data_IF_024247906793
#
_entry.id   IF_024247906793
#
_cell.length_a   1.000
_cell.length_b   1.000
_cell.length_c   1.000
_cell.angle_alpha   90.00
_cell.angle_beta   90.00
_cell.angle_gamma   90.00
#
_symmetry.space_group_name_H-M   'P 1'
#
loop_
_entity.id
_entity.type
_entity.pdbx_description
1 polymer ?
#
# COMPACT_ATOMS: atom_id res chain seq x y z
N UNK A 1 18.51 -70.85 -12.45
CA UNK A 1 19.56 -70.29 -13.43
C UNK A 1 19.45 -68.96 -13.17
N UNK A 2 19.97 -67.99 -12.63
CA UNK A 2 20.49 -67.30 -13.69
C UNK A 2 19.76 -66.32 -14.00
N UNK A 3 19.94 -65.05 -14.15
CA UNK A 3 20.85 -64.05 -13.57
C UNK A 3 20.44 -62.95 -13.91
N UNK A 4 20.97 -62.06 -12.72
CA UNK A 4 22.04 -60.86 -12.82
C UNK A 4 20.51 -59.40 -12.81
N UNK A 5 21.16 -58.92 -11.70
CA UNK A 5 21.70 -57.95 -11.45
C UNK A 5 21.84 -57.06 -12.42
N UNK A 6 21.37 -55.87 -12.09
CA UNK A 6 22.79 -54.56 -12.83
C UNK A 6 21.82 -53.38 -11.88
N UNK A 7 22.66 -53.12 -10.94
CA UNK A 7 22.58 -51.45 -10.34
C UNK A 7 23.09 -50.60 -11.08
N UNK A 8 22.13 -49.23 -10.95
CA UNK A 8 22.74 -48.02 -11.62
C UNK A 8 22.04 -47.41 -10.74
N UNK A 9 23.51 -47.09 -10.44
CA UNK A 9 23.42 -46.02 -9.06
C UNK A 9 23.34 -44.57 -9.74
N UNK A 10 22.15 -44.00 -9.99
CA UNK A 10 21.84 -42.80 -10.63
C UNK A 10 22.43 -42.13 -9.23
N UNK A 11 23.38 -41.08 -9.28
CA UNK A 11 23.10 -40.16 -8.31
C UNK A 11 22.65 -39.11 -8.83
N UNK A 12 21.89 -38.37 -8.30
CA UNK A 12 21.04 -37.22 -9.00
C UNK A 12 21.85 -36.49 -7.73
N UNK A 13 22.34 -35.78 -8.24
CA UNK A 13 22.87 -34.50 -7.38
C UNK A 13 21.81 -33.57 -7.99
N UNK A 14 21.18 -33.16 -6.67
CA UNK A 14 20.12 -31.93 -7.42
C UNK A 14 19.88 -31.03 -5.97
N UNK A 15 20.80 -30.51 -6.07
CA UNK A 15 21.01 -29.56 -4.77
C UNK A 15 21.36 -28.51 -5.24
N UNK A 16 20.64 -27.63 -5.65
CA UNK A 16 21.50 -26.46 -6.18
C UNK A 16 20.91 -25.74 -6.37
N UNK A 17 19.35 -25.46 -6.08
CA UNK A 17 18.50 -24.32 -6.55
C UNK A 17 18.21 -24.14 -5.82
N UNK A 18 18.05 -24.24 -5.04
CA UNK A 18 17.40 -23.21 -4.24
C UNK A 18 17.49 -21.99 -3.83
N UNK A 19 18.84 -22.02 -3.80
CA UNK A 19 18.78 -20.85 -3.39
C UNK A 19 18.89 -19.82 -3.61
N UNK A 20 18.64 -19.65 -4.79
CA UNK A 20 18.36 -18.50 -5.35
C UNK A 20 17.46 -17.72 -5.16
N UNK A 21 16.53 -18.46 -4.90
CA UNK A 21 15.00 -17.90 -4.38
C UNK A 21 15.22 -16.62 -3.23
N UNK A 22 15.93 -17.23 -2.27
CA UNK A 22 15.59 -15.98 -1.33
C UNK A 22 16.67 -15.10 -1.43
N UNK A 23 17.27 -15.16 -2.03
CA UNK A 23 17.80 -14.40 -2.28
C UNK A 23 17.47 -12.98 -3.07
N UNK A 24 16.66 -13.17 -3.94
CA UNK A 24 16.08 -12.57 -4.71
C UNK A 24 15.41 -11.57 -3.30
N UNK A 25 14.78 -12.38 -2.82
CA UNK A 25 13.77 -11.88 -2.15
C UNK A 25 14.20 -10.68 -1.28
N UNK A 26 15.24 -11.04 -0.59
CA UNK A 26 15.55 -9.92 -0.06
C UNK A 26 16.05 -8.87 -0.64
N UNK A 27 16.60 -8.96 -2.04
CA UNK A 27 16.81 -7.58 -2.12
C UNK A 27 15.72 -7.09 -2.37
N UNK A 28 14.96 -7.16 -2.37
CA UNK A 28 14.20 -6.13 -2.55
C UNK A 28 14.17 -5.43 -2.19
N UNK A 29 14.17 -5.45 -0.75
CA UNK A 29 14.06 -5.26 -0.09
C UNK A 29 14.65 -3.52 -0.50
N UNK A 30 14.86 -3.62 -0.57
CA UNK A 30 15.52 -2.58 -0.76
C UNK A 30 15.02 -1.36 -1.12
N UNK A 31 15.32 -1.46 -1.75
CA UNK A 31 14.82 -0.57 -1.83
C UNK A 31 14.12 0.07 -1.73
N UNK A 32 13.86 -0.06 -1.62
CA UNK A 32 13.42 0.18 -1.62
C UNK A 32 13.04 2.00 -1.41
N UNK A 33 13.29 1.57 -1.29
CA UNK A 33 13.56 2.24 -1.13
C UNK A 33 13.75 3.40 -1.43
N UNK A 34 13.28 3.36 -1.13
CA UNK A 34 13.54 3.99 -1.34
C UNK A 34 13.09 5.16 -1.57
N UNK A 35 12.89 5.09 -1.57
CA UNK A 35 12.61 6.46 -1.80
C UNK A 35 11.92 7.12 -2.73
N UNK A 36 11.69 6.91 -3.45
CA UNK A 36 11.31 7.32 -4.22
C UNK A 36 10.10 7.40 -4.50
N UNK A 37 9.83 8.31 -4.05
CA UNK A 37 8.26 8.73 -3.39
C UNK A 37 7.76 9.18 -4.98
N UNK A 38 8.24 8.16 -5.15
CA UNK A 38 7.46 8.30 -6.07
C UNK A 38 6.10 7.98 -6.56
N UNK A 39 5.54 8.12 -7.20
CA UNK A 39 4.30 7.24 -7.13
C UNK A 39 3.98 5.88 -6.82
N UNK A 40 2.81 5.70 -5.82
CA UNK A 40 2.68 4.32 -5.49
C UNK A 40 3.22 3.71 -4.32
N UNK A 41 4.41 4.64 -3.87
CA UNK A 41 4.58 4.51 -2.93
C UNK A 41 3.85 4.25 -1.20
N UNK A 42 3.65 3.29 -1.05
CA UNK A 42 2.58 3.89 0.23
C UNK A 42 2.78 4.21 1.21
N UNK A 43 4.35 4.38 1.45
CA UNK A 43 5.41 4.64 2.70
C UNK A 43 5.62 6.40 2.82
N UNK A 44 5.01 6.39 1.63
CA UNK A 44 5.34 8.37 1.23
C UNK A 44 4.35 9.12 1.66
N UNK A 45 3.10 8.59 1.84
CA UNK A 45 1.77 9.16 2.02
C UNK A 45 1.74 8.98 3.64
N UNK A 46 2.43 8.15 4.81
CA UNK A 46 2.05 7.74 5.92
C UNK A 46 2.12 8.81 6.46
N UNK A 47 1.03 9.13 7.63
CA UNK A 47 0.84 10.38 8.21
C UNK A 47 -0.70 10.52 8.65
N UNK A 48 -0.72 11.99 9.39
CA UNK A 48 -1.85 12.38 9.97
C UNK A 48 -2.45 13.52 8.70
N UNK A 49 -3.48 13.55 8.29
CA UNK A 49 -4.31 14.63 7.64
C UNK A 49 -5.27 15.39 7.68
N UNK A 50 -5.52 16.70 7.30
CA UNK A 50 -6.93 17.04 7.84
C UNK A 50 -7.50 17.27 6.07
N UNK A 51 -8.63 16.43 6.05
CA UNK A 51 -9.42 16.56 4.91
C UNK A 51 -10.59 17.81 5.24
N UNK A 52 -10.92 18.78 4.04
CA UNK A 52 -11.64 19.58 3.74
C UNK A 52 -12.68 18.92 2.57
N UNK A 53 -13.72 18.19 2.73
CA UNK A 53 -14.83 18.25 2.24
C UNK A 53 -15.18 19.47 1.26
N UNK A 54 -16.14 18.82 0.06
CA UNK A 54 -16.56 19.73 -0.77
C UNK A 54 -17.28 20.33 -0.16
N UNK A 55 -18.44 20.71 0.89
CA UNK A 55 -18.97 20.84 1.75
C UNK A 55 -18.56 22.41 2.69
N UNK A 56 -16.95 21.94 2.85
CA UNK A 56 -16.41 22.67 3.85
C UNK A 56 -16.24 22.45 5.00
N UNK A 57 -16.57 20.78 5.36
CA UNK A 57 -16.98 20.28 6.72
C UNK A 57 -15.52 19.52 6.41
N UNK A 58 -14.64 19.24 8.12
CA UNK A 58 -13.14 18.75 8.13
C UNK A 58 -13.50 17.84 8.64
N UNK A 59 -12.70 16.79 8.02
CA UNK A 59 -12.38 15.03 8.40
C UNK A 59 -10.86 14.82 9.04
N UNK A 60 -10.76 14.04 9.40
CA UNK A 60 -8.89 13.31 9.64
C UNK A 60 -8.66 12.30 8.77
N UNK A 61 -7.82 12.00 8.28
CA UNK A 61 -7.28 10.59 7.95
C UNK A 61 -6.17 10.69 8.55
N UNK A 62 -5.61 9.40 9.25
CA UNK A 62 -4.08 8.92 9.61
C UNK A 62 -4.12 8.05 8.42
N UNK A 63 -2.74 7.91 8.17
CA UNK A 63 -2.63 6.83 7.17
C UNK A 63 -0.98 5.69 8.21
N UNK A 64 -1.34 4.55 8.50
CA UNK A 64 -0.15 3.97 9.03
C UNK A 64 0.50 3.26 8.57
N UNK A 65 2.22 3.22 8.85
CA UNK A 65 2.96 2.60 8.14
C UNK A 65 2.56 0.70 7.74
N UNK A 66 1.59 0.48 8.74
CA UNK A 66 1.51 -1.16 8.47
C UNK A 66 0.18 -1.57 7.52
N UNK A 67 0.42 -0.08 6.75
CA UNK A 67 -1.30 -0.48 5.97
C UNK A 67 -2.71 -0.37 6.43
N UNK A 68 -2.84 0.01 7.62
CA UNK A 68 -3.82 0.38 8.02
C UNK A 68 -4.08 2.27 7.94
N UNK A 69 -5.76 2.49 8.61
CA UNK A 69 -5.91 3.67 8.36
C UNK A 69 -7.24 3.96 9.73
N UNK A 70 -7.55 5.60 9.68
CA UNK A 70 -8.29 5.58 10.27
C UNK A 70 -9.05 6.96 9.70
N UNK A 71 -10.41 7.05 9.73
CA UNK A 71 -10.94 8.49 8.96
C UNK A 71 -11.76 8.59 10.07
N UNK A 72 -11.71 10.10 11.07
CA UNK A 72 -12.54 10.42 11.47
C UNK A 72 -13.38 11.80 10.98
N UNK A 73 -14.86 11.37 10.86
CA UNK A 73 -15.69 12.31 9.98
C UNK A 73 -16.10 13.61 10.89
N UNK A 74 -16.77 14.50 10.16
CA UNK A 74 -16.93 15.77 10.95
C UNK A 74 -17.88 15.27 12.33
N UNK A 75 -18.83 14.49 12.20
CA UNK A 75 -19.46 14.02 13.47
C UNK A 75 -18.90 13.57 14.61
N UNK A 76 -16.99 12.98 14.37
CA UNK A 76 -16.74 12.88 14.96
C UNK A 76 -16.42 11.31 14.76
N UNK A 77 -17.09 10.70 13.97
CA UNK A 77 -17.23 9.11 13.68
C UNK A 77 -15.91 8.44 12.80
N UNK A 78 -15.78 7.22 13.64
CA UNK A 78 -14.52 6.86 12.80
C UNK A 78 -14.44 5.61 12.24
N UNK A 79 -13.87 5.87 10.81
CA UNK A 79 -13.98 4.48 9.93
C UNK A 79 -12.71 3.83 9.70
N UNK A 80 -12.34 2.55 10.42
CA UNK A 80 -11.27 2.31 10.40
C UNK A 80 -11.38 1.14 9.18
N UNK A 81 -10.10 0.75 8.49
CA UNK A 81 -9.79 -0.09 7.28
C UNK A 81 -8.08 -0.50 6.83
N UNK A 82 -8.37 -0.86 5.42
CA UNK A 82 -7.15 -0.85 5.26
C UNK A 82 -6.71 -0.19 4.15
N UNK A 83 -5.57 0.47 3.98
CA UNK A 83 -4.60 1.59 2.80
C UNK A 83 -3.84 0.74 1.66
N UNK A 84 -4.25 1.20 0.42
CA UNK A 84 -3.15 0.78 0.00
C UNK A 84 -2.85 1.35 -1.52
N UNK A 85 -2.07 1.67 -2.05
CA UNK A 85 -1.88 2.09 -3.47
C UNK A 85 -1.98 0.60 -4.64
N UNK A 86 -2.71 1.84 -5.49
CA UNK A 86 -3.11 0.45 -6.83
C UNK A 86 -3.23 1.36 -7.78
N UNK A 87 -2.38 1.03 -9.02
CA UNK A 87 -2.27 1.76 -9.92
C UNK A 87 -1.97 3.12 -9.79
N UNK A 88 -1.15 3.20 -9.15
CA UNK A 88 -1.50 4.95 -8.73
C UNK A 88 -2.47 5.33 -8.04
N UNK A 89 -3.14 4.69 -7.61
CA UNK A 89 -4.24 5.60 -7.32
C UNK A 89 -4.23 5.28 -5.25
N UNK A 90 -4.60 6.07 -4.47
CA UNK A 90 -4.97 5.41 -3.15
C UNK A 90 -6.38 4.73 -2.78
N UNK A 91 -6.13 3.71 -2.50
CA UNK A 91 -7.13 3.09 -2.15
C UNK A 91 -7.26 2.57 -1.08
N UNK A 92 -8.76 2.92 -0.56
CA UNK A 92 -9.05 2.71 1.08
C UNK A 92 -10.50 1.62 1.33
N UNK A 93 -9.67 0.50 2.28
CA UNK A 93 -10.94 -0.52 1.56
C UNK A 93 -11.51 -0.54 3.50
N UNK A 94 -12.66 -0.03 3.81
CA UNK A 94 -13.37 0.11 4.93
C UNK A 94 -13.28 -1.18 5.73
N UNK A 95 -13.45 -1.27 6.99
CA UNK A 95 -13.79 -2.51 7.84
C UNK A 95 -15.13 -2.70 7.70
N UNK A 96 -15.60 -3.71 7.02
CA UNK A 96 -17.13 -4.18 6.77
C UNK A 96 -17.33 -4.89 5.91
N UNK A 97 -18.84 -4.14 5.42
CA UNK A 97 -19.39 -4.52 4.16
C UNK A 97 -19.06 -3.53 3.21
N UNK A 98 -18.55 -2.48 3.42
CA UNK A 98 -18.45 -1.31 2.41
C UNK A 98 -17.51 -1.01 1.52
N UNK A 99 -17.74 -0.80 -0.02
CA UNK A 99 -17.07 -1.33 -1.15
C UNK A 99 -15.50 -0.18 -1.06
N UNK A 100 -14.63 -0.97 -1.46
CA UNK A 100 -13.44 0.25 -1.54
C UNK A 100 -12.97 1.23 -1.96
N UNK A 101 -12.73 2.19 -1.60
CA UNK A 101 -12.71 3.27 -2.60
C UNK A 101 -11.13 4.04 -3.27
N UNK A 102 -11.13 4.54 -4.15
CA UNK A 102 -9.87 4.28 -4.34
C UNK A 102 -9.97 6.24 -4.72
N UNK A 103 -8.96 6.78 -4.72
CA UNK A 103 -8.86 8.01 -4.85
C UNK A 103 -7.29 8.59 -5.86
N UNK A 104 -7.90 9.70 -6.92
CA UNK A 104 -6.79 9.71 -7.50
C UNK A 104 -5.88 11.33 -7.35
N UNK A 105 -4.79 11.30 -6.28
CA UNK A 105 -4.17 13.06 -6.18
C UNK A 105 -3.91 13.50 -6.75
N UNK A 106 -3.56 14.73 -6.52
CA UNK A 106 -2.70 15.71 -7.91
C UNK A 106 -1.35 16.12 -6.83
N UNK A 107 -0.58 16.78 -7.31
CA UNK A 107 0.73 16.90 -6.86
C UNK A 107 0.39 17.90 -5.79
N UNK A 108 1.07 17.64 -4.64
CA UNK A 108 1.27 18.66 -3.46
C UNK A 108 1.44 19.96 -3.85
N UNK A 109 0.95 20.80 -3.30
CA UNK A 109 1.18 22.41 -3.83
C UNK A 109 2.21 22.50 -2.48
N UNK A 110 2.85 23.89 -2.60
CA UNK A 110 4.14 24.49 -1.78
C UNK A 110 3.61 24.40 -0.38
N UNK A 111 2.53 24.14 -0.13
CA UNK A 111 2.04 24.31 1.09
C UNK A 111 1.80 22.59 1.99
N UNK A 112 2.33 21.71 0.78
CA UNK A 112 2.13 20.57 0.87
C UNK A 112 0.19 19.90 0.70
N UNK A 113 -1.03 20.91 0.65
CA UNK A 113 -1.91 20.52 0.37
C UNK A 113 -2.02 20.11 -1.06
N UNK A 114 -3.18 18.93 -1.29
CA UNK A 114 -3.27 18.38 -2.81
C UNK A 114 -4.79 18.10 -2.73
N UNK A 115 -5.59 18.07 -3.94
CA UNK A 115 -6.65 17.29 -4.11
C UNK A 115 -6.86 16.12 -4.64
N UNK A 116 -7.74 15.04 -3.82
CA UNK A 116 -7.93 13.89 -4.31
C UNK A 116 -9.45 13.78 -5.00
N UNK A 117 -9.81 12.84 -6.07
CA UNK A 117 -10.98 12.80 -6.42
C UNK A 117 -10.96 11.36 -6.36
N UNK A 118 -11.99 10.62 -5.93
CA UNK A 118 -12.39 9.41 -5.63
C UNK A 118 -13.04 8.89 -7.34
N UNK A 119 -13.25 7.55 -6.96
CA UNK A 119 -13.65 6.76 -8.63
C UNK A 119 -15.53 7.38 -8.25
N UNK A 120 -16.17 7.98 -7.59
CA UNK A 120 -16.89 8.22 -7.36
C UNK A 120 -17.41 9.50 -7.84
N UNK A 121 -16.36 10.32 -7.97
CA UNK A 121 -16.70 11.57 -8.46
C UNK A 121 -16.25 12.53 -7.16
N UNK A 122 -16.40 12.13 -6.16
CA UNK A 122 -16.50 12.95 -5.18
C UNK A 122 -14.74 13.74 -4.82
N UNK A 123 -14.96 15.11 -4.22
CA UNK A 123 -13.36 16.11 -4.35
C UNK A 123 -13.11 16.75 -3.00
N UNK A 124 -12.11 16.33 -2.19
CA UNK A 124 -11.71 16.50 -1.53
C UNK A 124 -10.41 17.14 -1.70
N UNK A 125 -10.07 18.53 -0.18
CA UNK A 125 -8.78 18.95 -0.43
C UNK A 125 -8.15 18.15 0.94
N UNK A 126 -6.76 17.79 0.85
CA UNK A 126 -5.97 16.98 1.88
C UNK A 126 -4.96 17.69 2.36
N UNK A 127 -4.16 17.82 3.26
CA UNK A 127 -3.29 19.11 4.01
C UNK A 127 -3.10 18.25 5.11
N UNK A 128 -1.79 18.35 4.95
CA UNK A 128 -0.92 17.45 6.35
C UNK A 128 -1.32 18.22 7.39
N UNK A 129 -1.40 17.09 8.65
CA UNK A 129 -2.40 17.88 9.93
C UNK A 129 -0.89 19.13 10.23
N UNK A 130 -0.91 19.75 11.49
CA UNK A 130 -0.46 20.86 11.85
C UNK A 130 0.19 20.47 12.75
N UNK A 131 1.36 20.13 13.37
CA UNK A 131 1.76 19.37 14.13
C UNK A 131 1.67 20.57 16.05
#
# INVERSE_FOLDING_TARGET
>A
MMKKLMMIAALSTLAACSQQAEKAAEDEVVPVEAGAPAEGDSASIVGDYDVKMADGKMAKTTINADGTYVDTGPDGKETKGKFAMKDGKECFDADGDEAEICWTSTKPGADGSFTSTSDKGDTVTVMPAKK
#
